data_IF_152586636558
#
_entry.id   IF_152586636558
#
_cell.length_a   1.000
_cell.length_b   1.000
_cell.length_c   1.000
_cell.angle_alpha   90.00
_cell.angle_beta   90.00
_cell.angle_gamma   90.00
#
_symmetry.space_group_name_H-M   'P 1'
#
loop_
_entity.id
_entity.type
_entity.pdbx_description
1 polymer ?
#
# COMPACT_ATOMS: atom_id res chain seq x y z
N UNK A 1 -4.39 18.70 3.33
CA UNK A 1 -3.07 17.59 3.34
C UNK A 1 -3.36 16.58 2.15
N UNK A 2 -2.70 16.67 1.13
CA UNK A 2 -3.12 15.64 -0.41
C UNK A 2 -2.49 14.43 0.24
N UNK A 3 -3.04 13.58 0.57
CA UNK A 3 -2.16 12.10 0.32
C UNK A 3 -1.94 11.30 -0.68
N UNK A 4 -2.56 11.59 -1.71
CA UNK A 4 -2.69 10.82 -3.15
C UNK A 4 -1.59 11.51 -3.68
N UNK A 5 -1.10 12.27 -3.30
CA UNK A 5 0.33 13.08 -3.67
C UNK A 5 1.58 13.04 -2.74
N UNK A 6 1.01 12.67 -1.75
CA UNK A 6 2.58 12.49 -0.51
C UNK A 6 2.48 11.10 -0.64
N UNK A 7 1.51 10.51 -0.72
CA UNK A 7 2.27 9.07 -0.54
C UNK A 7 2.06 8.34 -1.81
N UNK A 8 1.82 8.90 -3.28
CA UNK A 8 1.71 7.98 -4.25
C UNK A 8 0.88 7.38 -4.58
N UNK A 9 -0.23 7.23 -5.66
CA UNK A 9 -1.31 6.24 -6.22
C UNK A 9 -2.78 6.78 -5.48
N UNK A 10 -3.69 6.24 -5.95
CA UNK A 10 -5.33 6.54 -5.82
C UNK A 10 -5.32 5.69 -4.60
N UNK A 11 -5.79 6.21 -3.41
CA UNK A 11 -5.77 4.39 -2.41
C UNK A 11 -7.32 5.30 -1.76
N UNK A 12 -8.08 4.59 -0.83
CA UNK A 12 -9.26 5.13 0.28
C UNK A 12 -8.39 5.31 1.12
N UNK A 13 -7.63 6.80 1.45
CA UNK A 13 -7.12 7.51 2.18
C UNK A 13 -7.94 8.16 2.74
N UNK A 14 -7.60 8.09 4.60
CA UNK A 14 -8.10 9.39 5.48
C UNK A 14 -7.52 10.12 6.09
N UNK A 15 -6.94 10.42 7.44
CA UNK A 15 -5.37 10.95 7.64
C UNK A 15 -4.18 10.32 6.82
N UNK A 16 -4.71 9.99 5.88
CA UNK A 16 -2.96 9.49 4.88
C UNK A 16 -2.96 7.78 5.16
N UNK A 17 -3.96 7.20 6.07
CA UNK A 17 -4.22 5.80 6.25
C UNK A 17 -3.17 5.23 7.13
N UNK A 18 -3.78 3.64 6.88
CA UNK A 18 -2.82 2.65 7.23
C UNK A 18 -2.20 1.99 6.34
N UNK A 19 -2.72 1.91 5.16
CA UNK A 19 -2.48 1.01 3.97
C UNK A 19 -2.13 2.41 2.41
N UNK A 20 -1.33 1.51 1.92
CA UNK A 20 -1.31 2.27 0.09
C UNK A 20 -1.11 1.06 -0.43
N UNK A 21 -1.85 -0.32 -1.52
CA UNK A 21 -1.59 -0.41 -2.07
C UNK A 21 -1.15 -0.71 -3.18
N UNK A 22 -1.69 0.89 -3.43
CA UNK A 22 -1.19 1.30 -5.08
C UNK A 22 -0.09 2.27 -4.78
N UNK A 23 0.35 2.36 -4.06
CA UNK A 23 1.79 3.24 -3.53
C UNK A 23 2.81 2.53 -4.54
N UNK A 24 4.02 3.56 -4.76
CA UNK A 24 4.90 3.30 -5.91
C UNK A 24 5.93 1.95 -5.66
N UNK A 25 6.03 1.06 -6.47
CA UNK A 25 6.91 0.18 -6.22
C UNK A 25 8.09 0.36 -6.48
N UNK A 26 9.06 -0.41 -5.74
CA UNK A 26 10.87 -0.23 -5.36
C UNK A 26 11.09 -1.23 -5.92
N UNK A 27 12.09 -0.82 -7.08
CA UNK A 27 13.01 -2.23 -7.09
C UNK A 27 14.05 -2.52 -6.09
N UNK A 28 14.26 -3.42 -6.03
CA UNK A 28 15.71 -4.28 -4.91
C UNK A 28 17.37 -3.55 -5.25
N UNK A 29 17.61 -2.72 -4.50
CA UNK A 29 17.72 -2.33 -3.59
C UNK A 29 16.34 -1.19 -3.11
N UNK A 30 15.35 -1.17 -2.22
CA UNK A 30 14.21 0.45 -1.48
C UNK A 30 15.42 1.50 -1.52
N UNK A 31 15.07 2.21 -1.78
CA UNK A 31 15.73 3.73 -1.20
C UNK A 31 16.33 4.00 0.05
N UNK A 32 17.38 4.22 0.80
CA UNK A 32 17.65 4.09 2.26
C UNK A 32 16.89 4.84 2.84
N UNK A 33 16.05 5.85 2.82
CA UNK A 33 15.34 7.04 3.22
C UNK A 33 13.94 6.77 3.54
N UNK A 34 13.75 6.97 5.07
CA UNK A 34 12.17 6.20 5.39
C UNK A 34 11.07 6.79 4.41
N UNK A 35 11.55 8.95 4.75
CA UNK A 35 10.38 9.54 4.07
C UNK A 35 10.75 9.30 2.47
N UNK A 36 11.28 8.24 1.69
CA UNK A 36 11.13 8.25 0.24
C UNK A 36 10.32 6.58 0.36
N UNK A 37 10.04 6.27 1.21
CA UNK A 37 9.79 4.73 1.62
C UNK A 37 8.61 4.91 1.60
N UNK A 38 8.06 5.80 1.96
CA UNK A 38 6.68 6.03 2.43
C UNK A 38 5.95 6.25 1.09
N UNK A 39 6.66 6.36 -0.48
CA UNK A 39 5.28 6.66 -1.28
C UNK A 39 5.33 5.20 -1.52
N UNK A 40 5.80 4.05 -1.04
CA UNK A 40 5.99 2.81 -1.76
C UNK A 40 4.58 2.19 -1.36
N UNK A 41 3.96 1.15 -1.77
CA UNK A 41 3.70 -0.15 -1.48
C UNK A 41 3.55 -0.61 0.21
N UNK A 42 2.38 -0.21 0.58
CA UNK A 42 2.71 -0.52 2.38
C UNK A 42 1.84 -1.19 3.24
N UNK A 43 1.93 -1.69 4.21
CA UNK A 43 0.82 -2.34 5.06
C UNK A 43 1.14 -1.90 6.36
N UNK A 44 1.03 -0.76 7.20
CA UNK A 44 1.51 -0.55 8.51
C UNK A 44 1.26 -1.13 9.80
N UNK A 45 0.11 -2.49 9.86
CA UNK A 45 -0.21 -3.33 11.10
C UNK A 45 0.31 -4.62 10.81
N UNK A 46 1.17 -4.81 9.90
CA UNK A 46 2.01 -5.77 9.48
C UNK A 46 3.37 -5.38 9.33
N UNK A 47 4.15 -4.69 8.31
CA UNK A 47 5.68 -4.81 8.40
C UNK A 47 6.09 -3.61 8.75
N UNK A 48 4.77 -2.04 8.62
CA UNK A 48 4.92 -1.30 8.85
C UNK A 48 5.21 -0.27 7.97
N UNK A 49 4.84 1.10 7.91
CA UNK A 49 4.47 2.17 6.63
C UNK A 49 5.37 2.69 6.21
N UNK A 50 6.84 1.98 6.52
CA UNK A 50 8.15 2.35 5.45
C UNK A 50 8.91 1.14 5.06
N UNK A 51 8.51 -0.33 4.99
CA UNK A 51 8.42 -1.25 4.14
C UNK A 51 7.83 -1.51 3.09
N UNK A 52 8.40 -1.33 2.11
CA UNK A 52 8.08 -1.44 0.67
C UNK A 52 7.82 -3.10 0.20
N UNK A 53 6.25 -3.41 0.28
CA UNK A 53 5.82 -4.72 0.13
C UNK A 53 6.17 -4.85 -1.30
N UNK A 54 6.79 -6.47 -2.08
CA UNK A 54 7.34 -6.89 -3.17
C UNK A 54 5.55 -7.20 -3.82
N UNK A 55 4.70 -7.63 -3.15
CA UNK A 55 3.79 -8.25 -4.28
C UNK A 55 2.37 -7.71 -3.32
N UNK A 56 1.23 -7.46 -4.06
CA UNK A 56 0.08 -7.12 -3.35
C UNK A 56 -1.21 -7.83 -5.10
N UNK A 57 -1.79 -8.46 -4.01
CA UNK A 57 -3.13 -9.06 -4.75
C UNK A 57 -4.31 -8.85 -4.01
N UNK A 58 -5.43 -7.62 -4.15
CA UNK A 58 -6.58 -7.70 -3.54
C UNK A 58 -7.51 -8.89 -4.96
N UNK A 59 -8.51 -9.34 -4.11
CA UNK A 59 -9.15 -10.41 -4.30
C UNK A 59 -10.62 -9.81 -3.77
N UNK A 60 -11.74 -10.06 -4.17
CA UNK A 60 -13.21 -10.23 -3.97
C UNK A 60 -13.78 -11.65 -4.10
N UNK A 61 -14.37 -12.10 -3.07
CA UNK A 61 -15.66 -13.11 -3.55
C UNK A 61 -16.93 -13.18 -2.88
N UNK A 62 -18.13 -13.82 -3.95
CA UNK A 62 -19.58 -13.56 -3.18
C UNK A 62 -19.31 -13.89 -2.13
N UNK A 63 -19.99 -13.05 -0.87
CA UNK A 63 -20.00 -13.62 0.80
C UNK A 63 -20.91 -14.76 0.70
N UNK A 64 -21.36 -15.50 -0.19
CA UNK A 64 -21.84 -16.75 -0.12
C UNK A 64 -21.59 -17.41 -1.81
N UNK A 65 -20.31 -18.43 -1.61
CA UNK A 65 -20.48 -19.10 -2.51
C UNK A 65 -21.12 -20.22 -2.77
N UNK A 66 -22.33 -20.01 -4.07
CA UNK A 66 -22.92 -20.57 -4.55
C UNK A 66 -22.55 -21.76 -5.66
N UNK A 67 -22.03 -23.15 -4.98
CA UNK A 67 -21.22 -24.10 -5.68
C UNK A 67 -22.78 -24.87 -6.13
N UNK A 68 -23.44 -24.03 -7.14
CA UNK A 68 -24.19 -25.19 -7.65
C UNK A 68 -23.24 -26.21 -8.86
#
# INVERSE_FOLDING_TARGET
>A
MNCAKHLSGGWWFSNCGHSNLNGKYFNSPPPKQRHQRKQGVFWKTWRGRYYPLKTTVMKIAPAEIDYK
#
